data_IF_901959278076
#
_entry.id   IF_901959278076
#
_cell.length_a   1.000
_cell.length_b   1.000
_cell.length_c   1.000
_cell.angle_alpha   90.00
_cell.angle_beta   90.00
_cell.angle_gamma   90.00
#
_symmetry.space_group_name_H-M   'P 1'
#
loop_
_entity.id
_entity.type
_entity.pdbx_description
1 polymer ?
#
# COMPACT_ATOMS: atom_id res chain seq x y z
N UNK A 1 -7.62 7.05 6.11
CA UNK A 1 -6.36 7.05 7.16
C UNK A 1 -5.40 5.97 6.31
N UNK A 2 -6.16 4.89 5.91
CA UNK A 2 -5.35 3.78 5.20
C UNK A 2 -4.33 4.11 3.89
N UNK A 3 -5.60 4.84 2.81
CA UNK A 3 -4.97 5.71 1.74
C UNK A 3 -3.69 6.35 1.74
N UNK A 4 -4.24 7.74 2.71
CA UNK A 4 -3.45 8.24 3.08
C UNK A 4 -1.92 8.17 3.04
N UNK A 5 -1.79 7.24 4.16
CA UNK A 5 -0.53 6.04 4.08
C UNK A 5 -0.08 5.80 2.77
N UNK A 6 -0.26 5.45 2.18
CA UNK A 6 -0.20 4.49 0.84
C UNK A 6 -0.19 5.92 -0.42
N UNK A 7 -0.70 7.16 0.22
CA UNK A 7 -0.32 7.93 -0.98
C UNK A 7 1.10 8.41 -0.33
N UNK A 8 1.16 8.97 0.66
CA UNK A 8 2.81 9.43 1.37
C UNK A 8 3.93 8.42 1.59
N UNK A 9 3.62 6.99 1.42
CA UNK A 9 4.84 6.12 0.69
C UNK A 9 4.94 6.28 -0.72
N UNK A 10 4.41 6.27 -1.75
CA UNK A 10 4.30 6.52 -2.54
C UNK A 10 5.04 7.86 -3.18
N UNK A 11 4.75 9.02 -2.27
CA UNK A 11 5.29 10.29 -3.05
C UNK A 11 6.93 10.08 -2.05
N UNK A 12 7.15 9.60 -1.14
CA UNK A 12 8.35 8.99 -0.74
C UNK A 12 9.49 8.21 -1.51
N UNK A 13 8.62 7.33 -2.16
CA UNK A 13 9.39 6.13 -2.67
C UNK A 13 9.95 6.96 -3.91
N UNK A 14 8.84 7.46 -4.69
CA UNK A 14 9.13 8.05 -5.83
C UNK A 14 10.50 9.69 -5.96
N UNK A 15 10.26 10.63 -4.87
CA UNK A 15 10.79 10.96 -4.60
C UNK A 15 12.61 10.56 -4.50
N UNK A 16 12.46 9.31 -3.64
CA UNK A 16 13.89 8.70 -3.34
C UNK A 16 14.09 7.83 -4.71
N UNK A 17 13.63 7.76 -5.68
CA UNK A 17 13.78 7.10 -6.58
C UNK A 17 13.64 5.56 -6.97
N UNK A 18 13.38 5.13 -5.50
CA UNK A 18 13.49 3.68 -5.24
C UNK A 18 12.07 3.40 -5.80
N UNK A 19 11.53 3.54 -5.98
CA UNK A 19 10.24 2.65 -7.05
C UNK A 19 9.36 4.00 -7.55
N UNK A 20 8.76 3.35 -9.06
CA UNK A 20 7.72 4.27 -9.61
C UNK A 20 6.23 3.39 -9.06
N UNK A 21 5.90 3.85 -8.27
CA UNK A 21 4.44 3.91 -7.46
C UNK A 21 3.83 5.25 -8.13
N UNK A 22 2.12 4.98 -8.26
CA UNK A 22 1.79 5.55 -8.89
C UNK A 22 0.38 5.27 -8.47
N UNK A 23 -1.20 6.10 -8.72
CA UNK A 23 -2.34 5.40 -8.67
C UNK A 23 -2.79 6.17 -10.14
N UNK A 24 -3.48 5.27 -10.61
CA UNK A 24 -4.79 5.28 -11.95
C UNK A 24 -5.22 6.33 -11.86
N UNK A 25 -6.27 7.04 -10.62
CA UNK A 25 -6.52 8.13 -10.65
C UNK A 25 -6.27 9.87 -9.93
N UNK A 26 -4.56 9.69 -10.24
CA UNK A 26 -4.06 10.85 -10.59
C UNK A 26 -3.14 10.67 -11.21
N UNK A 27 -2.69 10.37 -12.38
CA UNK A 27 -1.10 10.31 -12.93
C UNK A 27 -1.77 10.92 -14.60
N UNK A 28 -0.34 11.65 -14.68
CA UNK A 28 -0.26 12.11 -16.06
C UNK A 28 1.05 11.98 -16.77
N UNK A 29 1.09 11.54 -18.11
CA UNK A 29 2.27 11.58 -18.97
C UNK A 29 2.20 11.98 -20.11
N UNK A 30 3.07 12.02 -20.99
CA UNK A 30 3.52 12.48 -22.54
C UNK A 30 2.73 11.33 -23.15
N UNK A 31 2.14 11.54 -23.98
CA UNK A 31 1.82 10.89 -25.30
C UNK A 31 2.69 10.44 -25.90
N UNK A 32 3.64 11.19 -26.19
CA UNK A 32 4.74 10.60 -26.90
C UNK A 32 5.48 9.90 -26.23
N UNK A 33 5.76 9.57 -25.09
CA UNK A 33 6.52 8.62 -23.68
C UNK A 33 5.40 7.32 -23.67
N UNK A 34 4.08 7.51 -23.87
CA UNK A 34 3.55 6.15 -23.94
C UNK A 34 3.79 5.68 -25.38
N UNK A 35 3.91 6.44 -26.50
CA UNK A 35 4.51 5.47 -27.38
C UNK A 35 5.72 4.67 -27.70
N UNK A 36 6.88 5.60 -27.02
CA UNK A 36 8.05 5.48 -26.79
C UNK A 36 8.86 3.84 -26.25
N UNK A 37 7.61 3.95 -25.60
CA UNK A 37 7.81 2.53 -24.26
C UNK A 37 6.99 1.42 -24.55
N UNK A 38 6.53 1.40 -26.36
CA UNK A 38 5.73 0.57 -26.59
C UNK A 38 3.89 0.78 -25.77
N UNK A 39 3.58 1.26 -24.96
CA UNK A 39 2.41 1.42 -24.40
C UNK A 39 1.92 0.44 -23.41
N UNK A 40 1.14 -0.51 -23.28
CA UNK A 40 0.55 -1.46 -22.75
C UNK A 40 0.95 -2.54 -22.90
N UNK A 41 1.66 -3.25 -24.38
CA UNK A 41 3.13 -4.01 -24.84
C UNK A 41 3.38 -4.58 -23.41
N UNK A 42 3.50 -5.74 -23.69
CA UNK A 42 3.80 -7.33 -22.83
C UNK A 42 3.58 -6.85 -21.46
N UNK A 43 2.52 -6.29 -21.18
CA UNK A 43 1.85 -6.36 -19.66
C UNK A 43 0.39 -6.30 -19.84
N UNK A 44 -0.08 -6.44 -21.01
CA UNK A 44 -1.43 -6.21 -21.28
C UNK A 44 -2.39 -8.00 -20.94
N UNK A 45 -1.18 -8.79 -20.49
CA UNK A 45 -1.63 -10.03 -20.21
C UNK A 45 -2.06 -10.23 -18.84
N UNK A 46 -1.56 -9.32 -17.77
CA UNK A 46 -1.59 -9.20 -16.42
C UNK A 46 -2.82 -8.29 -16.30
N UNK A 47 -3.88 -9.30 -15.58
CA UNK A 47 -4.53 -8.90 -15.14
C UNK A 47 -4.83 -7.91 -13.83
N UNK A 48 -4.82 -6.56 -14.21
CA UNK A 48 -4.80 -5.07 -13.29
C UNK A 48 -3.39 -4.81 -13.01
N UNK A 49 -3.28 -3.08 -12.72
CA UNK A 49 -1.96 -2.74 -12.41
C UNK A 49 -1.19 -2.15 -13.70
N UNK A 50 -2.16 -1.80 -14.41
CA UNK A 50 -1.54 -1.63 -16.18
C UNK A 50 -1.10 0.13 -15.87
N UNK A 51 -1.73 0.81 -14.98
CA UNK A 51 -0.98 1.99 -14.63
C UNK A 51 0.54 2.09 -14.04
N UNK A 52 0.40 1.31 -12.59
CA UNK A 52 1.58 0.74 -12.30
C UNK A 52 3.09 0.41 -13.24
N UNK A 53 2.37 -0.60 -14.16
CA UNK A 53 3.47 -1.32 -14.91
C UNK A 53 3.63 -0.44 -15.87
N UNK A 54 3.30 0.64 -16.76
CA UNK A 54 3.25 1.22 -17.90
C UNK A 54 3.97 2.20 -17.31
N UNK A 55 3.97 2.94 -15.80
CA UNK A 55 5.31 3.94 -15.36
C UNK A 55 5.95 3.28 -14.77
N UNK A 56 6.26 1.81 -14.51
CA UNK A 56 7.18 1.25 -13.80
C UNK A 56 7.97 0.90 -15.93
N UNK A 57 7.79 0.64 -16.67
CA UNK A 57 7.87 0.83 -18.19
C UNK A 57 8.65 2.32 -18.41
N UNK A 58 8.49 3.22 -17.77
CA UNK A 58 8.45 5.20 -18.17
C UNK A 58 9.69 4.99 -17.00
N UNK A 59 9.80 4.49 -16.20
CA UNK A 59 10.94 4.82 -15.17
C UNK A 59 12.28 4.24 -15.81
N UNK A 60 11.72 2.58 -16.10
CA UNK A 60 12.93 1.94 -16.55
C UNK A 60 13.71 3.12 -17.71
N UNK A 61 13.17 3.81 -18.67
CA UNK A 61 13.71 4.48 -19.55
C UNK A 61 14.22 5.98 -18.98
N UNK A 62 13.38 6.15 -18.34
CA UNK A 62 13.41 7.86 -17.76
C UNK A 62 13.56 8.10 -16.44
N UNK A 63 14.30 7.93 -15.92
CA UNK A 63 14.21 7.49 -14.34
C UNK A 63 14.05 8.70 -13.65
N UNK A 64 14.61 9.75 -14.26
CA UNK A 64 15.16 11.08 -13.73
C UNK A 64 13.79 11.95 -14.15
N UNK A 65 12.77 11.38 -14.81
CA UNK A 65 11.81 12.12 -15.41
C UNK A 65 10.26 11.61 -14.68
N UNK A 66 10.45 10.83 -13.27
CA UNK A 66 9.34 10.15 -12.80
C UNK A 66 9.61 10.85 -11.90
N UNK A 67 7.86 12.05 -11.65
CA UNK A 67 8.25 12.74 -10.31
C UNK A 67 6.66 12.65 -9.81
N UNK A 68 6.75 12.54 -8.20
CA UNK A 68 5.80 12.94 -7.40
C UNK A 68 5.15 14.20 -7.31
N UNK A 69 4.40 14.89 -7.51
CA UNK A 69 3.97 16.40 -7.85
C UNK A 69 3.13 16.42 -6.38
N UNK A 70 3.75 17.14 -5.37
CA UNK A 70 3.53 17.02 -4.43
C UNK A 70 2.58 18.82 -4.32
N UNK A 71 1.59 19.12 -5.09
CA UNK A 71 0.65 20.01 -5.23
C UNK A 71 -0.54 20.12 -4.89
N UNK A 72 -1.02 20.64 -3.65
CA UNK A 72 -2.65 20.41 -2.99
C UNK A 72 -3.61 20.79 -4.21
N UNK A 73 -3.25 21.78 -5.26
CA UNK A 73 -3.74 22.13 -6.07
C UNK A 73 -4.16 21.10 -7.18
N UNK A 74 -3.51 19.84 -7.27
CA UNK A 74 -3.66 18.73 -8.38
C UNK A 74 -3.65 17.65 -7.24
N UNK A 75 -4.02 17.89 -6.20
CA UNK A 75 -5.01 16.45 -5.54
C UNK A 75 -6.29 15.71 -5.98
N UNK A 76 -6.80 14.78 -6.01
CA UNK A 76 -8.08 15.10 -6.50
C UNK A 76 -8.80 13.95 -5.44
N UNK A 77 -10.25 13.86 -5.17
CA UNK A 77 -10.93 13.00 -4.33
C UNK A 77 -11.52 11.69 -4.89
N UNK A 78 -11.46 10.84 -4.48
CA UNK A 78 -12.38 9.56 -5.05
C UNK A 78 -13.01 9.02 -3.80
N UNK A 79 -13.50 8.29 -4.45
CA UNK A 79 -14.65 7.51 -3.48
C UNK A 79 -14.34 5.98 -3.01
N UNK A 80 -14.32 5.85 -1.49
CA UNK A 80 -14.09 4.77 -0.61
C UNK A 80 -15.07 4.05 -0.96
N UNK A 81 -14.32 2.50 -0.53
CA UNK A 81 -14.83 1.17 -0.86
C UNK A 81 -16.13 1.56 -0.20
N UNK A 82 -17.33 0.84 -0.78
CA UNK A 82 -19.02 0.98 0.17
C UNK A 82 -18.94 -0.07 1.33
N UNK A 83 -17.91 -1.07 1.16
CA UNK A 83 -18.56 -1.90 2.08
C UNK A 83 -17.05 -2.64 2.90
N UNK A 84 -16.95 -2.88 3.87
CA UNK A 84 -16.00 -3.41 4.72
C UNK A 84 -15.67 -5.06 3.58
N UNK A 85 -16.61 -5.35 3.36
CA UNK A 85 -16.17 -6.38 1.95
C UNK A 85 -15.73 -6.48 0.77
N UNK A 86 -16.02 -4.98 0.40
CA UNK A 86 -15.20 -4.64 -0.60
C UNK A 86 -13.80 -3.92 -0.38
N UNK A 87 -13.63 -3.65 0.53
CA UNK A 87 -12.22 -2.87 0.96
C UNK A 87 -11.49 -4.28 1.25
N UNK A 88 -11.59 -5.09 2.12
CA UNK A 88 -10.95 -6.43 2.06
C UNK A 88 -10.61 -7.20 0.76
N UNK A 89 -11.42 -7.33 0.16
CA UNK A 89 -11.17 -8.22 -1.42
C UNK A 89 -10.60 -6.86 -2.54
N UNK A 90 -10.42 -5.83 -2.01
CA UNK A 90 -9.23 -4.62 -2.90
C UNK A 90 -8.59 -4.95 -1.99
N UNK A 91 -8.14 -5.59 -0.74
CA UNK A 91 -6.65 -5.05 -0.19
C UNK A 91 -6.07 -6.76 -0.22
N UNK A 92 -6.83 -7.52 -0.63
CA UNK A 92 -6.70 -8.73 -1.18
C UNK A 92 -5.84 -8.75 -2.48
N UNK A 93 -6.96 -8.29 -2.90
CA UNK A 93 -6.32 -7.93 -4.31
C UNK A 93 -5.04 -7.12 -4.68
N UNK A 94 -4.57 -6.41 -4.02
CA UNK A 94 -3.10 -6.09 -4.04
C UNK A 94 -2.38 -6.32 -3.35
N UNK A 95 -2.13 -7.09 -2.34
CA UNK A 95 -1.34 -7.99 -2.04
C UNK A 95 -0.82 -9.06 -2.68
N UNK A 96 -1.81 -9.41 -3.30
CA UNK A 96 -2.03 -10.66 -4.90
C UNK A 96 -1.06 -10.43 -5.49
N UNK A 97 -0.55 -8.98 -5.64
CA UNK A 97 0.32 -8.30 -6.73
C UNK A 97 1.49 -8.27 -6.59
N UNK A 98 1.99 -8.58 -5.55
CA UNK A 98 3.24 -7.95 -4.41
C UNK A 98 4.30 -9.38 -5.32
N UNK A 99 4.05 -10.26 -5.75
CA UNK A 99 5.21 -11.04 -6.55
C UNK A 99 5.16 -11.19 -8.09
N UNK A 100 4.14 -10.23 -8.43
CA UNK A 100 4.02 -10.06 -9.94
C UNK A 100 4.84 -8.74 -10.00
N UNK A 101 5.34 -7.98 -9.02
CA UNK A 101 6.29 -6.76 -9.51
C UNK A 101 7.92 -7.26 -9.83
N UNK A 102 8.15 -6.49 -11.06
CA UNK A 102 9.16 -6.72 -11.80
C UNK A 102 10.98 -6.42 -10.73
N UNK A 103 10.28 -5.74 -9.85
CA UNK A 103 11.42 -4.93 -8.58
C UNK A 103 11.38 -5.19 -6.96
N UNK A 104 11.99 -6.77 -6.88
CA UNK A 104 11.88 -7.20 -6.10
C UNK A 104 12.22 -6.98 -5.18
N UNK A 105 12.84 -5.28 -4.52
CA UNK A 105 12.84 -4.53 -3.19
C UNK A 105 11.26 -4.50 -2.67
N UNK A 106 10.37 -4.22 -3.80
CA UNK A 106 8.61 -4.19 -3.18
C UNK A 106 8.33 -4.93 -2.91
N UNK A 107 8.51 -6.82 -3.08
CA UNK A 107 8.49 -7.90 -2.17
C UNK A 107 9.12 -8.12 -0.74
N UNK A 108 10.34 -7.95 -0.67
CA UNK A 108 10.72 -7.74 0.51
C UNK A 108 10.33 -6.73 1.65
N UNK A 109 9.93 -5.52 1.11
CA UNK A 109 9.46 -4.68 1.89
C UNK A 109 8.17 -5.33 2.47
N UNK A 110 6.96 -5.60 1.37
CA UNK A 110 5.77 -5.75 1.85
C UNK A 110 5.60 -7.38 2.73
N UNK A 111 7.09 -7.96 2.59
CA UNK A 111 6.89 -9.08 3.57
C UNK A 111 7.64 -8.76 4.50
N UNK A 112 8.40 -7.63 5.18
CA UNK A 112 8.67 -6.74 6.52
C UNK A 112 7.91 -6.56 7.09
N UNK A 113 6.57 -6.11 6.32
CA UNK A 113 5.65 -5.41 6.73
C UNK A 113 4.11 -6.27 7.34
N UNK A 114 4.33 -7.32 6.49
CA UNK A 114 3.30 -8.94 6.89
C UNK A 114 4.29 -9.19 8.03
N UNK A 115 5.59 -9.61 8.01
CA UNK A 115 5.91 -9.71 9.24
C UNK A 115 5.82 -9.81 10.49
N UNK A 116 6.09 -7.99 10.58
CA UNK A 116 5.73 -7.36 11.66
C UNK A 116 4.64 -7.57 12.16
N UNK A 117 3.69 -7.55 11.16
CA UNK A 117 1.77 -7.47 12.06
C UNK A 117 1.81 -8.76 12.12
N UNK A 118 2.58 -9.78 11.58
CA UNK A 118 2.16 -11.43 11.96
C UNK A 118 2.76 -11.65 13.30
N UNK A 119 4.28 -10.72 13.70
CA UNK A 119 4.80 -10.66 14.84
C UNK A 119 4.04 -10.52 16.65
N UNK A 120 3.16 -9.54 16.03
CA UNK A 120 2.53 -8.81 16.67
C UNK A 120 1.07 -9.47 17.18
N UNK A 121 0.63 -10.59 16.35
CA UNK A 121 -0.17 -11.00 16.81
C UNK A 121 0.40 -12.61 17.58
N UNK A 122 1.02 -12.88 17.23
CA UNK A 122 2.29 -14.00 17.75
C UNK A 122 2.48 -13.52 19.12
N UNK A 123 2.80 -12.75 19.31
CA UNK A 123 3.34 -11.92 20.32
C UNK A 123 2.24 -11.83 21.53
N UNK A 124 1.06 -11.43 20.78
CA UNK A 124 -0.42 -11.34 21.91
C UNK A 124 -0.70 -12.75 22.21
N UNK A 125 -0.36 -13.65 21.31
CA UNK A 125 -0.97 -15.43 21.60
C UNK A 125 0.24 -15.84 22.53
N UNK A 126 0.92 -15.06 22.48
CA UNK A 126 2.17 -15.81 23.68
C UNK A 126 2.06 -15.29 24.94
N UNK A 127 1.46 -14.32 25.23
CA UNK A 127 0.65 -13.86 26.27
C UNK A 127 0.18 -14.75 27.44
N UNK A 128 -0.55 -15.17 26.14
CA UNK A 128 -1.69 -16.05 26.94
C UNK A 128 -1.25 -17.49 27.54
N UNK A 129 0.23 -17.78 27.70
CA UNK A 129 0.84 -18.43 28.40
C UNK A 129 2.03 -18.10 28.66
N UNK A 130 2.78 -17.31 28.96
CA UNK A 130 3.52 -16.37 29.48
C UNK A 130 3.26 -14.53 29.62
N UNK A 131 2.66 -13.68 30.84
CA UNK A 131 2.17 -12.97 30.75
C UNK A 131 3.43 -11.69 30.69
N UNK A 132 4.91 -12.31 30.50
CA UNK A 132 5.80 -11.20 30.02
C UNK A 132 6.00 -10.83 28.50
N UNK A 133 4.89 -11.84 27.48
CA UNK A 133 4.87 -11.59 26.20
C UNK A 133 3.91 -10.46 26.16
N UNK A 134 2.78 -10.14 27.29
CA UNK A 134 1.72 -9.13 26.93
C UNK A 134 2.78 -7.97 27.20
N UNK A 135 3.59 -7.89 27.91
CA UNK A 135 4.65 -6.91 27.85
C UNK A 135 5.17 -5.95 26.74
N UNK A 136 5.56 -7.46 25.88
CA UNK A 136 6.71 -7.45 24.49
C UNK A 136 5.93 -6.72 23.31
N UNK A 137 4.58 -7.58 23.53
CA UNK A 137 3.70 -7.15 22.61
C UNK A 137 2.82 -5.62 22.65
N UNK A 138 2.59 -4.68 23.90
CA UNK A 138 2.22 -3.46 23.96
C UNK A 138 3.47 -2.90 23.57
N UNK A 139 4.41 -3.20 24.16
CA UNK A 139 5.62 -1.74 23.36
C UNK A 139 6.00 -2.36 21.92
N UNK A 140 5.82 -3.12 21.25
CA UNK A 140 5.76 -3.54 20.09
C UNK A 140 4.45 -2.47 18.95
N UNK A 141 3.49 -2.55 19.99
CA UNK A 141 2.30 -2.07 19.40
C UNK A 141 2.35 -0.22 19.44
N UNK A 142 3.01 -0.22 20.68
CA UNK A 142 2.94 1.47 20.83
C UNK A 142 4.47 2.11 20.17
N UNK A 143 5.84 1.19 19.93
CA UNK A 143 6.69 1.61 19.06
C UNK A 143 6.34 1.60 17.86
N UNK A 144 5.62 0.65 17.01
CA UNK A 144 5.12 0.69 15.36
C UNK A 144 4.04 1.95 15.88
N UNK A 145 2.95 1.87 16.69
CA UNK A 145 2.01 3.49 16.43
C UNK A 145 2.69 4.50 16.40
N UNK A 146 3.88 4.75 17.14
CA UNK A 146 4.86 5.97 17.74
C UNK A 146 5.69 6.02 16.28
N UNK A 147 6.16 5.31 15.85
CA UNK A 147 6.56 5.48 14.21
C UNK A 147 5.48 6.05 12.86
N UNK A 148 4.61 4.88 13.07
CA UNK A 148 3.59 5.40 12.04
C UNK A 148 2.73 6.82 11.94
N UNK A 149 2.02 7.07 13.32
CA UNK A 149 2.14 8.49 13.84
C UNK A 149 2.48 9.56 13.13
N UNK A 150 4.42 9.36 13.52
CA UNK A 150 4.86 10.52 13.64
C UNK A 150 4.76 10.76 11.51
N UNK A 151 4.73 9.65 10.53
CA UNK A 151 4.94 9.93 9.09
C UNK A 151 3.17 10.32 8.67
N UNK A 152 2.50 9.57 9.72
CA UNK A 152 0.72 10.31 9.16
C UNK A 152 0.59 11.69 9.64
N UNK A 153 1.15 12.12 10.63
CA UNK A 153 0.92 13.45 10.75
C UNK A 153 1.46 14.86 9.72
N UNK A 154 2.22 14.00 8.99
CA UNK A 154 2.99 14.94 8.03
C UNK A 154 2.30 14.85 6.83
N UNK A 155 2.18 13.08 6.48
CA UNK A 155 1.23 13.08 5.55
C UNK A 155 -0.33 14.03 5.36
N UNK A 156 -1.28 13.46 6.28
CA UNK A 156 -2.11 14.46 6.62
C UNK A 156 -2.24 15.65 6.88
N UNK A 157 -0.93 16.59 7.21
CA UNK A 157 -0.83 18.18 7.18
C UNK A 157 -0.59 17.98 5.89
N UNK A 158 -0.13 17.95 5.05
CA UNK A 158 -0.22 17.66 3.23
C UNK A 158 -1.93 18.27 2.34
N UNK A 159 -2.79 16.89 3.42
CA UNK A 159 -3.90 16.86 2.66
C UNK A 159 -4.98 17.87 3.19
N UNK A 160 -4.18 18.45 4.30
CA UNK A 160 -5.77 18.92 5.43
C UNK A 160 -6.36 17.86 5.83
N UNK A 161 -6.01 16.74 6.21
CA UNK A 161 -6.89 15.50 7.13
C UNK A 161 -6.21 15.19 8.29
N UNK A 162 -5.78 16.40 9.09
CA UNK A 162 -4.94 15.57 10.45
C UNK A 162 -6.26 15.33 11.46
N UNK A 163 -7.30 16.18 11.58
CA UNK A 163 -8.37 15.94 12.47
C UNK A 163 -8.88 14.44 12.12
N UNK A 164 -8.62 14.05 10.98
CA UNK A 164 -8.75 12.09 11.14
C UNK A 164 -7.92 11.32 11.89
N UNK A 165 -6.89 12.16 12.52
CA UNK A 165 -5.94 11.07 13.26
C UNK A 165 -6.06 10.89 14.44
N UNK A 166 -7.30 11.33 14.95
CA UNK A 166 -7.89 10.84 15.89
C UNK A 166 -8.65 9.01 16.12
N UNK A 167 -8.93 9.23 15.07
CA UNK A 167 -9.40 7.78 14.84
C UNK A 167 -8.21 6.72 14.86
N UNK A 168 -6.81 7.30 14.57
CA UNK A 168 -5.67 6.40 14.09
C UNK A 168 -5.57 5.34 15.25
N UNK A 169 -5.83 5.46 16.75
CA UNK A 169 -5.81 4.62 17.61
C UNK A 169 -6.27 3.40 17.51
N UNK A 170 -7.75 3.67 17.17
CA UNK A 170 -8.66 3.05 17.18
C UNK A 170 -8.42 2.27 15.71
N UNK A 171 -8.01 2.06 15.23
CA UNK A 171 -7.77 1.60 13.59
C UNK A 171 -6.61 0.96 13.77
N UNK A 172 -5.84 1.05 14.41
CA UNK A 172 -4.34 0.52 14.93
C UNK A 172 -4.94 -1.50 14.52
N UNK A 173 -5.96 -2.11 15.70
CA UNK A 173 -6.07 -3.19 15.61
C UNK A 173 -6.69 -3.44 14.21
N UNK A 174 -7.44 -3.21 13.70
CA UNK A 174 -7.85 -3.33 12.50
C UNK A 174 -7.08 -3.29 11.48
N UNK A 175 -5.95 -2.61 11.57
CA UNK A 175 -5.17 -2.58 10.19
C UNK A 175 -4.44 -3.79 10.77
N UNK A 176 -3.60 -3.96 11.89
CA UNK A 176 -3.22 -5.45 11.88
C UNK A 176 -3.57 -6.50 11.31
N UNK A 177 -4.79 -6.70 11.73
CA UNK A 177 -5.84 -7.82 11.59
C UNK A 177 -6.24 -7.58 10.02
N UNK A 178 -6.44 -6.70 9.37
CA UNK A 178 -6.49 -7.25 7.85
C UNK A 178 -5.18 -7.08 7.08
N UNK A 179 -4.18 -6.75 7.31
CA UNK A 179 -2.68 -6.81 7.00
C UNK A 179 -2.51 -7.97 6.57
N UNK A 180 -2.75 -8.68 7.93
CA UNK A 180 -2.33 -10.61 7.80
C UNK A 180 -3.34 -10.88 6.96
N UNK A 181 -4.33 -11.11 7.09
CA UNK A 181 -5.37 -11.46 6.73
C UNK A 181 -5.31 -11.19 4.78
N UNK A 182 -4.88 -10.10 4.50
CA UNK A 182 -4.94 -9.71 3.03
C UNK A 182 -3.88 -10.29 2.67
N UNK A 183 -2.31 -10.14 3.39
CA UNK A 183 -1.30 -10.78 3.12
C UNK A 183 -1.68 -12.39 2.58
N UNK A 184 -1.95 -12.75 3.78
CA UNK A 184 -2.41 -14.41 3.40
C UNK A 184 -3.24 -14.70 2.48
N UNK A 185 -4.23 -14.49 2.22
CA UNK A 185 -5.15 -14.38 0.89
C UNK A 185 -4.93 -14.40 -0.24
N UNK A 186 -3.89 -13.06 -0.03
CA UNK A 186 -3.11 -12.95 -1.23
C UNK A 186 -2.20 -13.40 -1.87
N UNK A 187 -1.46 -14.39 -1.24
CA UNK A 187 -1.01 -15.20 -1.51
C UNK A 187 -1.47 -17.00 -1.88
N UNK A 188 -2.37 -17.08 -0.84
CA UNK A 188 -2.98 -18.37 -0.95
C UNK A 188 -4.29 -18.74 -0.93
N UNK A 189 -5.34 -17.35 -1.16
CA UNK A 189 -6.50 -17.53 -1.13
C UNK A 189 -6.75 -17.30 -2.93
N UNK A 190 -8.14 -17.17 -3.08
CA UNK A 190 -8.71 -16.34 -3.83
C UNK A 190 -9.74 -15.49 -4.15
N UNK A 191 -9.73 -14.32 -4.82
CA UNK A 191 -10.30 -12.81 -4.37
C UNK A 191 -11.84 -13.08 -5.51
N UNK A 192 -12.62 -12.19 -5.30
CA UNK A 192 -13.82 -11.44 -6.42
C UNK A 192 -13.75 -10.43 -6.52
N UNK A 193 -13.29 -10.18 -7.24
CA UNK A 193 -13.10 -8.54 -8.62
C UNK A 193 -14.26 -8.44 -9.82
N UNK A 194 -15.25 -7.66 -8.65
CA UNK A 194 -16.88 -7.49 -9.58
C UNK A 194 -17.65 -8.80 -9.98
N UNK A 195 -17.58 -9.25 -11.08
CA UNK A 195 -17.96 -10.54 -11.64
C UNK A 195 -17.23 -11.63 -11.48
N UNK A 196 -15.90 -11.38 -11.55
CA UNK A 196 -15.19 -12.44 -11.59
C UNK A 196 -14.55 -12.65 -10.30
N UNK A 197 -14.35 -14.48 -10.18
CA UNK A 197 -13.51 -15.44 -8.94
C UNK A 197 -11.85 -15.00 -9.99
N UNK A 198 -11.41 -14.66 -8.95
CA UNK A 198 -9.35 -14.81 -9.50
C UNK A 198 -9.03 -16.03 -8.25
N UNK A 199 -8.87 -16.78 -8.95
CA UNK A 199 -8.16 -17.92 -8.00
C UNK A 199 -6.39 -18.05 -8.25
#
# INVERSE_FOLDING_TARGET
>A
LDFLTLQGITGASVHKQFHSMCNGANMAYAKSVFYEVGGFQGIDRIASGDDMLLMHKIFLKHPERVFFLKAAEATVTTQPEKTWQAFINQRIRWASKADKYDDKRIFAVLLLVYLLNVSLLACLAAGFVDHNWLLYSVLLVVTKFLAEISFMRAVSGFFGMQRLLIWFPFLQPMHILYTVLAGFLGKFGSYRWKDRKVN
#
